data_IF_374184636436
#
_entry.id   IF_374184636436
#
_cell.length_a   1.000
_cell.length_b   1.000
_cell.length_c   1.000
_cell.angle_alpha   90.00
_cell.angle_beta   90.00
_cell.angle_gamma   90.00
#
_symmetry.space_group_name_H-M   'P 1'
#
loop_
_entity.id
_entity.type
_entity.pdbx_description
1 polymer ?
#
# COMPACT_ATOMS: atom_id res chain seq x y z
N UNK A 1 -4.72 -8.34 -11.37
CA UNK A 1 -3.87 -9.05 -12.32
C UNK A 1 -3.07 -8.31 -13.18
N UNK A 2 -1.42 -8.75 -13.27
CA UNK A 2 -0.31 -7.98 -13.91
C UNK A 2 -0.35 -7.60 -15.10
N UNK A 3 -1.55 -8.20 -16.19
CA UNK A 3 -1.66 -8.25 -17.61
C UNK A 3 -2.02 -7.31 -18.06
N UNK A 4 -3.81 -6.87 -17.24
CA UNK A 4 -4.96 -6.28 -18.08
C UNK A 4 -4.24 -4.83 -17.92
N UNK A 5 -4.60 -4.47 -18.87
CA UNK A 5 -5.23 -3.06 -19.62
C UNK A 5 -3.40 -2.15 -19.38
N UNK A 6 -2.41 -3.20 -19.86
CA UNK A 6 -1.00 -3.13 -20.64
C UNK A 6 -1.11 -2.05 -21.34
N UNK A 7 -0.13 -1.00 -21.23
CA UNK A 7 0.02 -0.17 -22.17
C UNK A 7 -1.25 0.80 -22.46
N UNK A 8 -2.06 0.95 -22.07
CA UNK A 8 -2.67 1.61 -22.11
C UNK A 8 -3.15 2.77 -21.11
N UNK A 9 -3.07 3.88 -21.60
CA UNK A 9 -3.67 5.01 -20.49
C UNK A 9 -4.59 5.51 -20.01
N UNK A 10 -4.72 5.49 -18.58
CA UNK A 10 -6.04 5.92 -17.79
C UNK A 10 -6.15 7.43 -17.87
N UNK A 11 -6.85 8.21 -19.08
CA UNK A 11 -6.63 9.66 -18.81
C UNK A 11 -8.03 9.77 -17.75
N UNK A 12 -7.83 10.88 -17.31
CA UNK A 12 -8.74 11.69 -16.58
C UNK A 12 -10.38 12.40 -17.49
N UNK A 13 -11.35 12.39 -17.71
CA UNK A 13 -12.23 12.62 -18.81
C UNK A 13 -12.20 14.05 -18.73
N UNK A 14 -12.95 14.38 -17.49
CA UNK A 14 -13.31 15.72 -16.79
C UNK A 14 -12.36 16.26 -15.43
N UNK A 15 -12.83 17.99 -15.60
CA UNK A 15 -12.36 18.34 -14.57
C UNK A 15 -13.16 17.80 -13.20
N UNK A 16 -14.30 17.49 -13.28
CA UNK A 16 -14.88 16.93 -11.78
C UNK A 16 -13.66 15.30 -11.56
N UNK A 17 -13.58 14.39 -11.87
CA UNK A 17 -12.72 13.83 -11.95
C UNK A 17 -11.33 14.45 -11.21
N UNK A 18 -10.71 15.32 -11.64
CA UNK A 18 -9.25 15.98 -11.12
C UNK A 18 -9.79 17.12 -9.65
N UNK A 19 -10.47 17.51 -9.49
CA UNK A 19 -11.42 18.13 -8.68
C UNK A 19 -11.83 17.01 -7.13
N UNK A 20 -11.98 16.14 -7.70
CA UNK A 20 -12.21 15.04 -6.86
C UNK A 20 -10.85 13.95 -5.68
N UNK A 21 -9.79 14.60 -6.56
CA UNK A 21 -8.58 14.05 -6.14
C UNK A 21 -8.10 12.95 -7.60
N UNK A 22 -8.71 12.83 -8.59
CA UNK A 22 -7.92 12.09 -9.71
C UNK A 22 -8.23 10.51 -9.20
N UNK A 23 -7.04 9.83 -10.33
CA UNK A 23 -6.90 8.60 -10.48
C UNK A 23 -6.77 8.00 -8.99
N UNK A 24 -7.75 7.50 -8.33
CA UNK A 24 -7.23 6.39 -6.79
C UNK A 24 -6.88 4.79 -7.40
N UNK A 25 -5.53 4.48 -7.51
CA UNK A 25 -4.86 3.29 -7.76
C UNK A 25 -4.93 2.57 -6.39
N UNK A 26 -5.95 1.41 -5.95
CA UNK A 26 -5.84 0.56 -5.04
C UNK A 26 -5.48 -0.95 -5.15
N UNK A 27 -4.19 -1.06 -4.56
CA UNK A 27 -3.54 -2.60 -4.82
C UNK A 27 -3.62 -3.41 -3.61
N UNK A 28 -4.53 -4.32 -3.86
CA UNK A 28 -4.68 -5.58 -3.01
C UNK A 28 -3.52 -6.75 -2.70
N UNK A 29 -2.87 -6.92 -1.60
CA UNK A 29 -1.84 -7.40 -1.20
C UNK A 29 -0.15 -6.91 -2.61
N UNK A 30 0.78 -7.53 -2.10
CA UNK A 30 2.13 -7.05 -3.04
C UNK A 30 2.54 -7.86 -4.21
N UNK A 31 3.19 -7.58 -4.77
CA UNK A 31 4.34 -8.15 -5.85
C UNK A 31 5.57 -8.47 -5.11
N UNK A 32 6.42 -9.73 -5.68
CA UNK A 32 8.30 -10.08 -4.95
C UNK A 32 8.56 -9.29 -5.57
N UNK A 33 8.36 -8.32 -6.57
CA UNK A 33 8.86 -6.95 -6.98
C UNK A 33 8.28 -5.55 -7.26
N UNK A 34 8.85 -4.89 -6.45
CA UNK A 34 8.71 -3.20 -6.21
C UNK A 34 8.06 -2.96 -7.56
N UNK A 35 8.82 -3.10 -8.67
CA UNK A 35 9.08 -2.70 -9.59
C UNK A 35 7.49 -2.56 -10.26
N UNK A 36 6.61 -3.63 -9.83
CA UNK A 36 5.56 -3.67 -10.39
C UNK A 36 4.33 -3.21 -9.63
N UNK A 37 4.89 -3.01 -8.35
CA UNK A 37 3.94 -1.96 -7.36
C UNK A 37 4.11 -0.82 -7.70
N UNK A 38 5.29 -0.20 -8.48
CA UNK A 38 5.41 1.05 -8.82
C UNK A 38 4.76 1.34 -10.26
N UNK A 39 4.40 0.30 -11.21
CA UNK A 39 3.90 0.60 -12.30
C UNK A 39 2.45 0.73 -12.39
N UNK A 40 1.96 0.20 -11.30
CA UNK A 40 0.41 0.40 -10.63
C UNK A 40 0.75 1.31 -9.95
N UNK A 41 1.67 2.03 -9.53
CA UNK A 41 1.30 3.52 -8.41
C UNK A 41 1.66 4.58 -10.08
N UNK A 42 2.48 4.79 -10.95
CA UNK A 42 2.54 5.19 -12.02
C UNK A 42 1.52 5.29 -13.27
N UNK A 43 0.27 5.05 -13.01
CA UNK A 43 -0.93 4.04 -13.28
C UNK A 43 -1.82 5.56 -13.22
N UNK A 44 -1.92 6.34 -11.59
CA UNK A 44 -2.10 7.54 -11.51
C UNK A 44 -1.31 8.31 -11.84
N UNK A 45 -1.55 10.02 -11.41
CA UNK A 45 -0.94 11.24 -11.30
C UNK A 45 -0.05 11.64 -12.54
N UNK A 46 -0.46 11.10 -13.84
CA UNK A 46 0.23 11.47 -15.05
C UNK A 46 -0.04 12.74 -15.78
N UNK A 47 0.92 13.67 -15.71
CA UNK A 47 0.94 14.39 -16.38
C UNK A 47 0.79 15.77 -15.62
N UNK A 48 0.78 15.44 -14.34
CA UNK A 48 0.37 16.55 -13.75
C UNK A 48 -1.52 16.70 -12.96
N UNK A 49 -1.62 15.49 -13.55
CA UNK A 49 -2.86 15.23 -13.14
C UNK A 49 -2.87 14.75 -11.40
N UNK A 50 -3.92 15.25 -10.84
CA UNK A 50 -3.99 14.70 -9.29
C UNK A 50 -4.29 12.74 -9.05
N UNK A 51 -3.23 12.60 -7.99
CA UNK A 51 -4.18 10.91 -8.55
C UNK A 51 -3.31 10.49 -6.94
N UNK A 52 -3.78 9.47 -6.39
CA UNK A 52 -3.24 8.53 -5.39
C UNK A 52 -3.42 7.41 -5.84
N UNK A 53 -2.28 6.40 -4.97
CA UNK A 53 -2.09 5.16 -4.77
C UNK A 53 -1.93 4.66 -3.22
N UNK A 54 -2.99 3.31 -3.47
CA UNK A 54 -2.86 3.04 -1.78
C UNK A 54 -3.16 1.60 -1.97
N UNK A 55 -1.67 0.90 -1.33
CA UNK A 55 -1.99 -0.61 -1.20
C UNK A 55 -2.20 -1.50 -0.11
N UNK A 56 -2.97 -2.13 0.09
CA UNK A 56 -3.60 -3.46 0.97
C UNK A 56 -2.60 -4.06 1.42
N UNK A 57 -1.92 -5.37 2.05
CA UNK A 57 -1.47 -6.32 2.38
C UNK A 57 -2.29 -7.10 3.70
N UNK A 58 -2.00 -7.80 3.56
CA UNK A 58 -2.74 -8.62 4.99
C UNK A 58 -0.91 -9.64 5.36
N UNK A 59 -1.57 -10.04 6.56
CA UNK A 59 0.14 -10.67 7.85
C UNK A 59 -0.01 -12.02 6.75
N UNK A 60 -0.89 -12.47 5.79
CA UNK A 60 -1.34 -13.79 5.45
C UNK A 60 -0.81 -13.68 4.59
N UNK A 61 -0.37 -12.79 3.35
CA UNK A 61 0.26 -12.41 2.22
C UNK A 61 1.47 -13.22 2.24
N UNK A 62 1.35 -13.79 1.04
CA UNK A 62 2.66 -15.02 0.39
C UNK A 62 3.85 -13.81 0.75
N UNK A 63 3.84 -12.59 0.70
CA UNK A 63 5.23 -12.10 0.58
C UNK A 63 5.94 -11.56 2.02
N UNK A 64 4.46 -11.33 2.65
CA UNK A 64 4.72 -11.48 4.23
C UNK A 64 5.37 -12.42 5.39
N UNK A 65 4.69 -13.48 4.73
CA UNK A 65 5.02 -15.27 5.14
C UNK A 65 6.31 -15.35 5.25
N UNK A 66 7.09 -14.83 4.08
CA UNK A 66 8.53 -15.00 3.97
C UNK A 66 9.20 -14.54 4.90
N UNK A 67 8.98 -12.92 6.04
CA UNK A 67 9.72 -12.20 6.48
C UNK A 67 9.77 -12.43 8.05
N UNK A 68 10.42 -13.37 8.53
CA UNK A 68 11.01 -13.70 9.88
C UNK A 68 10.28 -12.74 10.68
N UNK A 69 10.44 -11.53 10.68
CA UNK A 69 10.23 -10.49 11.43
C UNK A 69 8.34 -10.13 11.56
N UNK A 70 7.94 -10.22 10.48
CA UNK A 70 6.14 -11.00 10.53
C UNK A 70 5.86 -11.89 11.51
N UNK A 71 6.55 -13.11 11.12
CA UNK A 71 6.66 -14.45 11.71
C UNK A 71 6.12 -13.90 12.99
N UNK A 72 7.59 -13.78 13.67
CA UNK A 72 7.52 -13.58 14.96
C UNK A 72 6.55 -11.95 15.64
N UNK A 73 5.83 -11.50 15.05
CA UNK A 73 5.12 -10.53 15.42
C UNK A 73 3.65 -11.53 15.04
N UNK A 74 3.53 -12.09 14.03
CA UNK A 74 1.86 -13.14 14.76
C UNK A 74 1.92 -14.12 15.24
N UNK A 75 2.89 -14.59 15.63
CA UNK A 75 3.33 -15.75 16.56
C UNK A 75 3.15 -15.34 18.17
N UNK A 76 3.49 -13.72 18.22
CA UNK A 76 3.09 -13.48 19.39
C UNK A 76 2.00 -12.41 19.47
N UNK A 77 1.09 -13.02 18.85
CA UNK A 77 -0.38 -12.36 18.48
C UNK A 77 -1.16 -13.15 19.57
N UNK A 78 -2.46 -12.58 19.75
CA UNK A 78 -3.80 -13.41 20.51
C UNK A 78 -4.33 -14.21 19.51
N UNK A 79 -5.17 -14.93 20.36
CA UNK A 79 -5.98 -16.07 18.72
C UNK A 79 -6.52 -15.45 17.62
N UNK A 80 -6.56 -14.22 18.07
CA UNK A 80 -7.03 -13.53 16.45
C UNK A 80 -6.13 -13.25 15.96
N UNK A 81 -4.84 -12.97 16.14
CA UNK A 81 -3.71 -12.19 16.01
C UNK A 81 -3.47 -10.71 16.29
N UNK A 82 -4.43 -10.37 17.09
CA UNK A 82 -4.48 -8.65 17.38
C UNK A 82 -3.94 -8.43 18.68
N UNK A 83 -3.40 -7.31 19.31
CA UNK A 83 -2.04 -6.59 19.67
C UNK A 83 -2.40 -5.78 20.35
N UNK A 84 -2.92 -5.28 21.34
CA UNK A 84 -3.87 -4.22 21.78
C UNK A 84 -2.78 -3.40 22.36
N UNK A 85 -0.87 -3.16 22.18
CA UNK A 85 -0.28 -2.72 22.76
C UNK A 85 0.46 -2.05 21.18
N UNK A 86 0.22 -2.04 20.00
CA UNK A 86 0.69 -1.78 18.85
C UNK A 86 0.30 0.14 19.35
N UNK A 87 -0.20 0.41 20.12
CA UNK A 87 -0.32 1.97 20.04
C UNK A 87 0.79 2.26 21.25
N UNK A 88 1.78 1.56 21.44
CA UNK A 88 3.00 2.66 21.93
C UNK A 88 4.11 2.02 21.48
N UNK A 89 4.23 1.37 20.54
CA UNK A 89 5.22 0.86 19.53
C UNK A 89 5.03 -0.10 18.56
N UNK A 90 5.07 0.06 16.99
CA UNK A 90 6.58 0.63 16.97
C UNK A 90 7.55 -0.98 16.94
N UNK A 91 6.95 -1.97 16.87
CA UNK A 91 7.96 -3.06 16.59
C UNK A 91 9.13 -2.71 15.67
N UNK A 92 10.08 -1.66 15.80
CA UNK A 92 10.49 -0.78 14.32
C UNK A 92 11.19 -1.96 13.59
N UNK A 93 11.80 -3.10 14.29
CA UNK A 93 11.68 -4.65 13.53
C UNK A 93 11.04 -4.58 12.18
N UNK A 94 9.53 -4.87 12.32
CA UNK A 94 8.60 -5.09 11.81
C UNK A 94 8.20 -3.49 10.76
N UNK A 95 8.13 -2.41 11.62
CA UNK A 95 8.29 -1.03 10.51
C UNK A 95 8.96 -1.10 9.69
N UNK A 96 10.31 -1.44 10.17
CA UNK A 96 11.27 -1.34 9.14
C UNK A 96 11.61 -2.29 8.00
N UNK A 97 11.51 -3.93 7.97
CA UNK A 97 11.25 -4.90 7.73
C UNK A 97 10.05 -4.70 6.63
N UNK A 98 8.49 -3.75 7.25
CA UNK A 98 7.97 -3.14 6.20
C UNK A 98 8.18 -2.03 5.07
N UNK A 99 9.29 -0.99 5.61
CA UNK A 99 9.80 -0.17 5.27
C UNK A 99 10.04 -0.18 3.84
N UNK A 100 11.30 -1.68 3.97
CA UNK A 100 11.91 -2.03 2.85
C UNK A 100 11.30 -2.90 2.02
N UNK A 101 10.28 -3.16 2.69
CA UNK A 101 8.79 -3.82 1.24
C UNK A 101 8.36 -3.10 0.93
N UNK A 102 7.28 -1.83 1.96
CA UNK A 102 6.84 -1.22 1.31
C UNK A 102 7.59 0.39 1.81
N UNK A 103 7.91 0.78 0.41
CA UNK A 103 7.85 1.96 0.02
C UNK A 103 6.52 2.76 0.19
N UNK A 104 6.23 3.10 1.47
CA UNK A 104 5.03 4.02 1.66
C UNK A 104 4.98 5.36 1.55
N UNK A 105 4.63 5.45 -0.11
CA UNK A 105 4.03 6.92 0.27
C UNK A 105 2.75 7.04 0.08
N UNK A 106 3.03 7.24 1.40
CA UNK A 106 1.28 7.80 2.07
C UNK A 106 1.25 9.25 1.96
N UNK A 107 0.49 9.53 1.16
CA UNK A 107 0.30 11.45 1.42
C UNK A 107 0.20 11.72 2.52
N UNK A 108 0.91 12.44 3.55
CA UNK A 108 0.12 12.84 5.08
C UNK A 108 -1.37 13.61 5.19
N UNK A 109 -1.29 14.02 3.75
CA UNK A 109 -3.30 14.33 3.58
C UNK A 109 -4.33 13.58 4.17
N UNK A 110 -3.82 12.00 3.74
CA UNK A 110 -5.18 10.99 4.19
C UNK A 110 -5.50 10.82 5.51
N UNK A 111 -4.11 10.74 6.34
CA UNK A 111 -4.15 10.83 7.74
C UNK A 111 -4.96 11.59 8.43
N UNK A 112 -4.83 12.76 8.46
CA UNK A 112 -5.80 13.54 9.09
C UNK A 112 -7.36 13.85 8.66
N UNK A 113 -7.92 12.75 7.84
CA UNK A 113 -9.85 12.43 7.51
C UNK A 113 -10.03 11.03 8.51
N UNK A 114 -9.26 10.28 9.10
CA UNK A 114 -9.37 9.22 9.71
C UNK A 114 -9.40 9.47 11.03
N UNK A 115 -9.36 10.71 11.86
CA UNK A 115 -9.19 10.82 12.96
C UNK A 115 -10.51 11.87 13.50
#
# INVERSE_FOLDING_TARGET
TQMAGRGTDIRLADEEARDAGGLLVIGAGRYDSSRLDDQLRGRSGRQGDPGTSVFFTSLEDELLTRVPEIQRFVEDGDETGYRDDVKAAGDDAVRDALRDILLFQIDDRWVAHLA
#
